data_IF_046445434351
#
_entry.id   IF_046445434351
#
_cell.length_a   1.000
_cell.length_b   1.000
_cell.length_c   1.000
_cell.angle_alpha   90.00
_cell.angle_beta   90.00
_cell.angle_gamma   90.00
#
_symmetry.space_group_name_H-M   'P 1'
#
loop_
_entity.id
_entity.type
_entity.pdbx_description
1 polymer ?
#
# COMPACT_ATOMS: atom_id res chain seq x y z
N UNK A 1 -16.99 12.44 -4.78
CA UNK A 1 -16.60 11.03 -5.17
C UNK A 1 -16.67 9.77 -5.68
N UNK A 2 -16.16 9.58 -6.51
CA UNK A 2 -16.43 7.97 -7.39
C UNK A 2 -15.44 7.36 -7.46
N UNK A 3 -15.83 6.09 -7.16
CA UNK A 3 -15.05 4.66 -6.67
C UNK A 3 -15.53 3.91 -7.78
N UNK A 4 -14.31 3.39 -8.03
CA UNK A 4 -14.24 1.82 -8.84
C UNK A 4 -13.11 1.44 -8.54
N UNK A 5 -13.19 -0.36 -9.29
CA UNK A 5 -12.40 -1.62 -8.75
C UNK A 5 -12.13 -2.44 -10.04
N UNK A 6 -10.83 -2.04 -10.45
CA UNK A 6 -9.90 -3.20 -11.31
C UNK A 6 -9.46 -4.70 -10.38
N UNK A 7 -10.31 -5.92 -10.63
CA UNK A 7 -10.41 -6.94 -9.56
C UNK A 7 -9.64 -8.02 -10.00
N UNK A 8 -9.49 -7.93 -11.31
CA UNK A 8 -8.63 -8.63 -12.34
C UNK A 8 -7.14 -8.04 -12.94
N UNK A 9 -6.07 -8.69 -13.11
CA UNK A 9 -5.45 -8.59 -13.95
C UNK A 9 -5.30 -8.67 -15.13
N UNK A 10 -6.66 -9.08 -15.79
CA UNK A 10 -7.35 -8.91 -17.50
C UNK A 10 -7.35 -7.64 -17.77
N UNK A 11 -7.83 -7.08 -16.45
CA UNK A 11 -8.52 -5.38 -16.80
C UNK A 11 -7.27 -4.59 -16.64
N UNK A 12 -5.98 -4.78 -16.49
CA UNK A 12 -4.95 -3.97 -16.15
C UNK A 12 -4.93 -2.78 -17.77
N UNK A 13 -4.45 -3.53 -19.03
CA UNK A 13 -4.34 -2.78 -19.93
C UNK A 13 -5.27 -2.03 -20.49
N UNK A 14 -6.76 -2.12 -20.09
CA UNK A 14 -7.56 -1.52 -20.38
C UNK A 14 -7.59 -0.39 -19.25
N UNK A 15 -6.93 -0.60 -17.67
CA UNK A 15 -7.09 0.54 -17.33
C UNK A 15 -5.51 1.75 -17.10
N UNK A 16 -5.06 1.27 -18.20
CA UNK A 16 -3.61 1.50 -18.73
C UNK A 16 -3.78 2.67 -19.85
N UNK A 17 -4.86 2.33 -20.33
CA UNK A 17 -5.36 3.28 -21.30
C UNK A 17 -6.42 4.92 -21.12
N UNK A 18 -6.86 4.49 -19.46
CA UNK A 18 -7.90 5.27 -19.23
C UNK A 18 -6.97 7.00 -19.19
N UNK A 19 -7.68 7.83 -18.94
CA UNK A 19 -7.46 9.24 -18.46
C UNK A 19 -7.47 9.26 -16.39
N UNK A 20 -6.56 8.92 -16.26
CA UNK A 20 -5.92 8.51 -14.58
C UNK A 20 -6.32 9.98 -14.04
N UNK A 21 -5.61 11.52 -14.64
CA UNK A 21 -4.88 12.31 -14.30
C UNK A 21 -5.52 13.40 -13.18
N UNK A 22 -7.26 12.75 -12.67
CA UNK A 22 -7.48 13.16 -12.02
C UNK A 22 -8.11 12.01 -10.86
N UNK A 23 -7.40 11.09 -10.99
CA UNK A 23 -7.78 9.76 -9.97
C UNK A 23 -6.41 9.61 -9.32
N UNK A 24 -6.95 8.68 -7.96
CA UNK A 24 -6.20 8.23 -7.32
C UNK A 24 -6.05 6.80 -7.01
N UNK A 25 -4.84 5.76 -7.62
CA UNK A 25 -5.06 4.60 -7.81
C UNK A 25 -4.32 4.01 -6.43
N UNK A 26 -5.58 2.99 -5.78
CA UNK A 26 -4.66 1.78 -4.96
C UNK A 26 -4.18 1.14 -5.10
N UNK A 27 -2.96 0.76 -5.10
CA UNK A 27 -2.77 -0.96 -5.78
C UNK A 27 -2.76 -1.57 -4.24
N UNK A 28 -3.25 -2.84 -4.22
CA UNK A 28 -3.31 -4.13 -3.69
C UNK A 28 -2.61 -5.38 -4.52
N UNK A 29 -1.77 -5.85 -3.43
CA UNK A 29 -0.93 -6.95 -3.91
C UNK A 29 -0.63 -7.34 -2.29
N UNK A 30 -1.31 -7.84 -1.76
CA UNK A 30 -1.69 -8.55 -0.52
C UNK A 30 -0.82 -9.35 0.22
N UNK A 31 -0.57 -10.48 -0.53
CA UNK A 31 -0.09 -11.55 -0.52
C UNK A 31 1.70 -11.65 -1.81
N UNK A 32 2.29 -10.94 -1.87
CA UNK A 32 2.83 -10.30 -0.95
C UNK A 32 3.35 -8.63 -0.98
N UNK A 33 3.57 -8.54 -2.34
CA UNK A 33 4.31 -7.06 -2.35
C UNK A 33 4.15 -5.52 -2.08
N UNK A 34 2.62 -5.16 -1.89
CA UNK A 34 2.08 -4.06 -0.65
C UNK A 34 2.47 -4.37 0.32
N UNK A 35 1.97 -5.41 0.97
CA UNK A 35 2.76 -5.53 2.74
C UNK A 35 4.27 -5.62 2.79
N UNK A 36 4.61 -6.28 1.98
CA UNK A 36 6.00 -5.70 2.02
C UNK A 36 6.29 -4.17 2.26
N UNK A 37 5.67 -3.92 0.75
CA UNK A 37 6.70 -1.99 0.72
C UNK A 37 5.96 -1.47 2.04
N UNK A 38 5.10 -1.34 2.26
CA UNK A 38 4.46 -0.86 3.58
C UNK A 38 5.18 -0.62 5.17
N UNK A 39 5.42 -2.42 5.31
CA UNK A 39 6.45 -2.79 6.27
C UNK A 39 8.11 -2.48 6.02
N UNK A 40 8.52 -2.88 4.88
CA UNK A 40 10.20 -1.81 5.13
C UNK A 40 9.55 -0.46 5.16
N UNK A 41 8.63 0.81 4.67
CA UNK A 41 8.87 1.77 4.82
C UNK A 41 8.90 2.24 6.50
N UNK A 42 7.77 1.14 6.75
CA UNK A 42 7.55 1.03 8.64
C UNK A 42 8.81 1.41 9.19
N UNK A 43 10.08 0.27 8.46
CA UNK A 43 10.71 -0.45 8.99
C UNK A 43 12.33 0.80 8.81
N UNK A 44 11.49 2.24 8.36
CA UNK A 44 13.07 3.44 8.23
C UNK A 44 13.58 3.37 7.13
N UNK A 45 13.00 2.34 6.12
CA UNK A 45 13.77 2.36 4.31
C UNK A 45 13.26 3.66 4.10
N UNK A 46 14.34 4.53 3.14
CA UNK A 46 14.15 5.71 2.67
C UNK A 46 13.20 5.41 1.43
N UNK A 47 13.67 4.59 0.75
CA UNK A 47 12.67 4.75 -0.57
C UNK A 47 12.16 2.63 -1.25
N UNK A 48 11.48 2.41 -1.53
CA UNK A 48 11.40 1.66 -2.69
C UNK A 48 11.77 1.97 -4.13
N UNK A 49 12.23 1.36 -5.27
CA UNK A 49 12.23 1.55 -6.30
C UNK A 49 11.70 -0.08 -7.24
N UNK A 50 10.38 0.01 -7.34
CA UNK A 50 9.76 -0.92 -8.35
C UNK A 50 10.28 -1.31 -9.64
N UNK A 51 10.86 -2.26 -10.29
CA UNK A 51 11.45 -2.52 -11.54
C UNK A 51 10.40 -3.78 -11.66
N UNK A 52 10.71 -3.89 -13.04
CA UNK A 52 9.66 -5.17 -13.66
C UNK A 52 10.75 -6.01 -14.12
N UNK A 53 12.25 -5.77 -14.10
CA UNK A 53 13.21 -7.01 -15.26
C UNK A 53 13.97 -7.03 -13.48
N UNK A 54 14.54 -8.59 -13.73
CA UNK A 54 15.86 -8.46 -13.30
C UNK A 54 16.96 -7.86 -13.62
N UNK A 55 17.07 -7.60 -14.48
CA UNK A 55 18.28 -6.70 -15.35
C UNK A 55 18.16 -5.36 -14.96
N UNK A 56 16.22 -4.76 -14.68
CA UNK A 56 17.00 -3.27 -14.20
C UNK A 56 17.59 -3.09 -12.60
N UNK A 57 16.87 -4.09 -12.23
CA UNK A 57 17.32 -3.96 -10.35
C UNK A 57 19.11 -4.38 -10.42
N UNK A 58 19.75 -5.63 -11.35
CA UNK A 58 20.96 -5.30 -11.50
C UNK A 58 21.91 -3.96 -11.86
N UNK A 59 21.58 -3.20 -13.10
CA UNK A 59 21.36 -2.34 -13.54
C UNK A 59 21.46 -0.70 -12.20
N UNK A 60 20.98 -0.71 -11.36
CA UNK A 60 20.47 0.05 -10.28
C UNK A 60 21.50 -0.14 -9.22
N UNK A 61 22.05 -1.63 -9.03
CA UNK A 61 22.76 -2.05 -8.04
C UNK A 61 24.55 -1.94 -8.55
N UNK A 62 24.62 -2.06 -9.81
CA UNK A 62 25.74 -1.51 -10.75
C UNK A 62 26.13 0.36 -10.50
N UNK A 63 25.01 0.69 -10.84
CA UNK A 63 25.29 2.41 -10.11
C UNK A 63 25.32 2.73 -8.84
N UNK A 64 24.36 2.37 -8.17
CA UNK A 64 24.37 2.39 -6.28
C UNK A 64 24.84 1.09 -5.60
N UNK A 65 26.22 1.01 -5.12
CA UNK A 65 25.98 -0.18 -4.57
C UNK A 65 25.63 -0.68 -3.23
N UNK A 66 25.35 0.72 -2.72
CA UNK A 66 24.41 0.53 -1.20
C UNK A 66 23.51 0.13 -1.10
N UNK A 67 22.33 -0.06 -2.16
CA UNK A 67 20.80 -0.18 -2.27
C UNK A 67 20.86 -1.73 -2.07
N UNK A 68 19.95 -2.42 -1.92
CA UNK A 68 19.24 -3.55 -1.38
C UNK A 68 18.86 -4.04 -2.65
N UNK A 69 18.79 -5.38 -3.09
CA UNK A 69 17.92 -5.82 -4.24
C UNK A 69 16.67 -6.92 -3.33
N UNK A 70 15.74 -6.46 -3.41
CA UNK A 70 14.65 -7.08 -3.06
C UNK A 70 13.47 -7.63 -4.48
N UNK A 71 12.90 -8.72 -3.97
CA UNK A 71 12.05 -9.37 -4.64
C UNK A 71 12.05 -11.15 -5.15
N UNK A 72 10.89 -11.47 -5.74
CA UNK A 72 10.75 -12.93 -6.02
C UNK A 72 10.48 -12.84 -7.18
N UNK A 73 10.43 -14.58 -7.64
CA UNK A 73 10.04 -15.47 -8.63
C UNK A 73 9.57 -16.50 -8.53
N UNK A 74 8.11 -16.78 -8.86
CA UNK A 74 7.44 -17.84 -8.05
C UNK A 74 7.32 -18.13 -6.44
N UNK A 75 6.99 -16.94 -6.40
CA UNK A 75 7.05 -16.41 -4.51
C UNK A 75 8.31 -16.70 -4.28
N UNK A 76 9.31 -17.35 -4.26
CA UNK A 76 10.58 -17.40 -4.04
C UNK A 76 11.85 -16.22 -4.02
N UNK A 77 12.59 -15.99 -3.55
CA UNK A 77 13.79 -14.76 -3.62
C UNK A 77 14.35 -15.57 -4.54
N UNK A 78 14.90 -14.14 -5.87
CA UNK A 78 15.73 -14.24 -6.94
C UNK A 78 17.00 -14.46 -6.45
N UNK A 79 17.76 -15.72 -6.87
CA UNK A 79 18.95 -16.49 -6.65
C UNK A 79 20.13 -16.21 -7.64
N UNK A 80 21.55 -16.06 -7.87
CA UNK A 80 22.52 -16.35 -8.62
C UNK A 80 22.19 -17.01 -9.58
N UNK A 81 21.54 -18.22 -10.10
CA UNK A 81 20.96 -19.22 -10.98
C UNK A 81 20.30 -18.42 -12.40
N UNK A 82 19.53 -17.03 -11.95
CA UNK A 82 18.53 -16.26 -12.34
C UNK A 82 18.98 -15.30 -12.81
N UNK A 83 20.12 -14.47 -12.05
CA UNK A 83 20.69 -13.26 -12.25
C UNK A 83 21.98 -13.47 -13.16
N UNK A 84 22.57 -14.66 -13.30
CA UNK A 84 24.31 -14.77 -14.11
C UNK A 84 25.02 -14.52 -12.68
N UNK A 85 24.93 -14.84 -11.51
CA UNK A 85 25.76 -14.44 -10.67
C UNK A 85 25.57 -13.89 -9.59
N UNK A 86 24.56 -13.46 -9.29
CA UNK A 86 24.04 -12.38 -8.11
C UNK A 86 22.71 -12.49 -7.27
N UNK A 87 23.06 -13.14 -6.27
CA UNK A 87 22.04 -13.22 -5.30
C UNK A 87 21.26 -11.90 -4.41
N UNK A 88 20.10 -11.89 -4.71
CA UNK A 88 19.40 -11.11 -4.37
C UNK A 88 19.52 -10.82 -2.51
N UNK A 89 18.79 -9.86 -1.95
CA UNK A 89 19.56 -9.66 -0.66
C UNK A 89 18.47 -9.84 0.43
N UNK A 90 17.02 -9.81 -0.28
CA UNK A 90 16.17 -10.09 -0.04
C UNK A 90 15.03 -10.73 -1.14
N UNK A 91 13.92 -11.85 -0.08
CA UNK A 91 13.42 -11.88 -0.96
C UNK A 91 11.48 -10.82 -1.16
N UNK A 92 10.19 -11.93 -1.34
CA UNK A 92 9.13 -10.86 -1.28
C UNK A 92 8.47 -10.66 0.40
N UNK A 93 9.06 -12.02 0.98
CA UNK A 93 8.26 -11.89 2.35
C UNK A 93 8.59 -10.44 3.55
N UNK A 94 7.50 -10.07 4.01
CA UNK A 94 7.67 -8.59 4.62
C UNK A 94 8.63 -8.72 5.87
N UNK A 95 8.49 -10.23 6.16
CA UNK A 95 9.46 -10.60 7.76
C UNK A 95 10.67 -10.88 7.40
N UNK A 96 11.34 -10.62 6.62
CA UNK A 96 12.74 -10.35 6.13
C UNK A 96 13.68 -9.05 6.08
N UNK A 97 12.34 -7.99 6.18
CA UNK A 97 12.93 -6.46 5.90
C UNK A 97 12.53 -5.78 7.45
N UNK A 98 13.50 -6.66 8.35
CA UNK A 98 13.99 -5.66 9.74
C UNK A 98 14.12 -4.30 9.66
N UNK A 99 14.30 -4.01 10.74
CA UNK A 99 14.91 -2.08 11.05
C UNK A 99 16.54 -2.37 10.70
N UNK A 100 16.97 -3.34 11.52
CA UNK A 100 18.43 -3.44 11.60
C UNK A 100 18.35 -3.54 9.73
N UNK A 101 17.86 -4.18 9.04
CA UNK A 101 18.78 -4.50 7.58
C UNK A 101 17.78 -3.44 6.46
N UNK A 102 17.26 -2.68 6.85
CA UNK A 102 16.53 -1.87 6.14
C UNK A 102 16.32 0.06 6.34
N UNK A 103 16.88 0.01 7.62
CA UNK A 103 16.72 1.67 7.60
C UNK A 103 17.78 2.25 7.39
N UNK A 104 16.89 3.29 6.53
CA UNK A 104 17.85 4.48 5.73
C UNK A 104 18.43 4.01 4.21
N UNK A 105 18.43 2.18 4.08
CA UNK A 105 18.31 2.43 2.82
C UNK A 105 17.18 2.32 1.78
N UNK A 106 17.89 2.53 0.70
CA UNK A 106 17.08 2.03 -0.86
C UNK A 106 16.88 0.75 -1.17
N UNK A 107 15.64 0.35 -1.48
CA UNK A 107 15.23 -0.75 -2.03
C UNK A 107 15.09 -0.99 -3.62
N UNK A 108 15.25 -1.55 -4.16
CA UNK A 108 14.86 -1.90 -5.50
C UNK A 108 14.23 -3.33 -5.47
N UNK A 109 12.84 -2.95 -5.79
CA UNK A 109 12.36 -4.25 -5.88
C UNK A 109 11.77 -4.92 -7.17
N UNK A 110 11.57 -5.93 -7.62
CA UNK A 110 10.90 -6.60 -8.59
C UNK A 110 10.15 -7.96 -8.13
N UNK A 111 8.51 -8.24 -8.31
CA UNK A 111 7.72 -8.67 -8.49
C UNK A 111 7.06 -9.33 -9.29
N UNK A 112 6.53 -10.14 -9.28
CA UNK A 112 5.74 -10.65 -10.77
C UNK A 112 4.50 -9.91 -10.89
N UNK A 113 3.74 -9.67 -9.74
CA UNK A 113 2.53 -9.26 -10.11
C UNK A 113 2.29 -7.33 -9.67
N UNK A 114 2.50 -7.45 -8.02
CA UNK A 114 2.29 -5.28 -7.86
C UNK A 114 3.15 -4.63 -8.77
N UNK A 115 4.44 -5.18 -9.56
CA UNK A 115 5.22 -4.24 -10.16
C UNK A 115 3.93 -3.45 -11.43
N UNK A 116 3.51 -4.74 -11.85
CA UNK A 116 2.96 -4.73 -13.08
C UNK A 116 1.86 -3.89 -12.51
N UNK A 117 0.71 -4.06 -11.46
CA UNK A 117 -0.33 -3.34 -11.34
C UNK A 117 0.12 -1.87 -11.25
N UNK A 118 1.36 -1.72 -10.63
CA UNK A 118 1.88 -0.06 -9.89
C UNK A 118 2.15 0.45 -11.67
N UNK A 119 2.25 -0.14 -12.06
CA UNK A 119 3.04 0.30 -14.10
C UNK A 119 1.50 0.41 -14.40
N UNK A 120 0.42 -0.22 -14.79
CA UNK A 120 -1.20 0.14 -15.25
C UNK A 120 -1.73 1.60 -14.22
N UNK A 121 -0.96 1.80 -13.03
CA UNK A 121 -1.53 3.10 -12.90
C UNK A 121 -0.67 4.31 -13.16
N UNK A 122 0.48 4.02 -13.91
CA UNK A 122 0.97 5.25 -14.39
C UNK A 122 0.10 6.61 -15.15
N UNK A 123 0.36 8.01 -15.12
CA UNK A 123 -0.35 8.71 -15.23
C UNK A 123 -1.91 9.30 -14.76
N UNK A 124 -2.20 8.55 -13.14
CA UNK A 124 -2.53 8.97 -12.08
C UNK A 124 -2.05 9.78 -11.49
N UNK A 125 -2.86 10.63 -11.00
CA UNK A 125 -2.61 11.83 -9.69
C UNK A 125 -1.55 11.17 -9.00
N UNK A 126 -1.97 10.23 -7.95
CA UNK A 126 -1.50 9.94 -6.91
C UNK A 126 -1.61 8.03 -7.33
N UNK A 127 -0.06 7.71 -7.18
CA UNK A 127 -0.46 6.05 -6.88
C UNK A 127 -0.04 5.90 -5.50
N UNK A 128 -1.46 5.14 -4.74
CA UNK A 128 -0.50 4.48 -2.75
C UNK A 128 -0.96 2.77 -3.54
N UNK A 129 0.16 2.19 -2.55
CA UNK A 129 0.92 0.88 -2.74
C UNK A 129 -0.32 0.80 -0.87
N UNK A 130 -1.08 -0.06 -0.80
CA UNK A 130 -1.98 -0.42 0.50
C UNK A 130 -2.00 -2.24 0.64
N UNK A 131 -2.31 -2.59 2.04
CA UNK A 131 -2.82 -3.92 1.96
C UNK A 131 -3.14 -4.02 3.61
N UNK A 132 -3.78 -4.40 4.20
CA UNK A 132 -4.49 -4.61 5.39
C UNK A 132 -4.15 -4.33 6.42
N UNK A 133 -2.43 -4.06 6.67
CA UNK A 133 -1.44 -3.35 7.36
C UNK A 133 -1.99 -1.88 7.82
N UNK A 134 -2.21 -1.33 6.64
CA UNK A 134 -2.31 0.20 6.40
C UNK A 134 -3.72 0.48 6.23
N UNK A 135 -4.58 0.38 5.83
CA UNK A 135 -6.02 0.37 5.71
C UNK A 135 -6.90 1.87 6.22
N UNK A 136 -6.83 1.91 7.53
CA UNK A 136 -7.14 3.04 8.27
C UNK A 136 -6.60 4.02 8.13
N UNK A 137 -5.54 4.08 7.62
CA UNK A 137 -4.58 5.24 7.41
C UNK A 137 -4.41 5.76 5.90
N UNK A 138 -4.79 5.01 5.11
CA UNK A 138 -5.04 5.15 3.44
C UNK A 138 -6.51 5.38 3.29
N UNK A 139 -7.86 4.93 4.41
CA UNK A 139 -8.89 5.58 4.43
C UNK A 139 -9.37 6.83 4.55
N UNK A 140 -8.13 7.24 5.60
CA UNK A 140 -8.19 8.95 6.46
C UNK A 140 -7.93 9.80 5.70
N UNK A 141 -6.46 9.30 4.78
CA UNK A 141 -5.62 9.74 3.60
C UNK A 141 -6.48 10.57 2.73
N UNK A 142 -7.36 9.47 2.02
CA UNK A 142 -8.47 9.46 0.85
C UNK A 142 -9.55 10.55 1.02
N UNK A 143 -10.41 10.07 2.35
CA UNK A 143 -10.75 11.11 3.13
C UNK A 143 -10.80 12.46 3.27
N UNK A 144 -9.33 12.86 3.72
CA UNK A 144 -8.95 14.39 3.50
C UNK A 144 -9.19 14.92 2.40
N UNK A 145 -8.10 14.19 1.81
CA UNK A 145 -8.08 15.20 0.27
C UNK A 145 -9.02 14.84 -0.52
N UNK A 146 -10.16 14.25 -0.53
CA UNK A 146 -11.78 14.09 -1.46
C UNK A 146 -11.66 13.83 -2.48
N UNK A 147 -10.33 13.06 -2.85
CA UNK A 147 -10.08 13.21 -4.61
C UNK A 147 -11.64 12.93 -5.84
N UNK A 148 -11.62 13.95 -6.82
CA UNK A 148 -12.61 13.57 -6.99
C UNK A 148 -13.42 11.93 -7.96
N UNK A 149 -11.73 11.04 -8.33
CA UNK A 149 -11.81 9.85 -8.32
C UNK A 149 -11.21 8.91 -7.78
N UNK A 150 -11.27 7.93 -7.32
CA UNK A 150 -10.39 6.53 -6.83
C UNK A 150 -10.83 5.77 -7.48
N UNK A 151 -9.48 4.53 -7.79
CA UNK A 151 -9.61 3.87 -8.41
C UNK A 151 -8.58 2.41 -7.69
N UNK A 152 -9.72 1.24 -7.10
CA UNK A 152 -8.82 0.16 -6.30
C UNK A 152 -8.37 -0.60 -7.64
N UNK A 153 -7.03 -0.97 -7.46
CA UNK A 153 -6.09 -1.65 -8.23
C UNK A 153 -6.00 -3.12 -7.40
N UNK A 154 -6.43 -4.48 -7.76
CA UNK A 154 -6.45 -6.18 -7.40
C UNK A 154 -4.71 -6.24 -8.01
N UNK A 155 -3.78 -6.47 -7.85
CA UNK A 155 -3.15 -7.04 -8.49
C UNK A 155 -2.96 -8.22 -9.16
N UNK A 156 -3.66 -8.97 -8.63
CA UNK A 156 -4.11 -10.23 -8.71
C UNK A 156 -2.86 -11.60 -8.85
N UNK A 157 -2.85 -12.60 -9.08
CA UNK A 157 -2.32 -13.39 -9.50
C UNK A 157 -1.87 -14.39 -10.51
N UNK A 158 -1.05 -13.77 -11.15
CA UNK A 158 -0.88 -14.08 -13.03
C UNK A 158 -1.83 -13.45 -13.74
N UNK A 159 -2.73 -13.81 -14.08
CA UNK A 159 -3.72 -13.70 -15.01
C UNK A 159 -5.39 -13.75 -14.12
N UNK A 160 -5.38 -14.44 -13.04
CA UNK A 160 -6.32 -14.53 -11.73
C UNK A 160 -6.41 -13.38 -10.59
N UNK A 161 -7.84 -13.42 -10.47
CA UNK A 161 -8.18 -12.76 -9.22
C UNK A 161 -7.34 -13.20 -8.58
N UNK A 162 -7.05 -12.29 -7.41
CA UNK A 162 -6.15 -12.78 -5.94
C UNK A 162 -7.88 -12.47 -4.61
N UNK A 163 -7.84 -13.41 -4.22
CA UNK A 163 -9.24 -13.64 -3.58
C UNK A 163 -8.51 -12.26 -2.28
N UNK A 164 -7.41 -12.31 -1.64
CA UNK A 164 -6.94 -11.66 -0.68
C UNK A 164 -6.71 -9.51 -1.08
N UNK A 165 -6.51 -9.55 -2.42
CA UNK A 165 -6.43 -8.22 -2.93
C UNK A 165 -7.73 -7.57 -2.82
N UNK A 166 -9.18 -9.08 -3.73
CA UNK A 166 -10.23 -8.40 -3.63
C UNK A 166 -10.82 -7.46 -2.23
N UNK A 167 -10.50 -8.91 -1.06
CA UNK A 167 -10.84 -8.13 0.47
C UNK A 167 -10.57 -7.28 0.67
N UNK A 168 -8.94 -6.96 0.40
CA UNK A 168 -8.50 -5.28 0.82
C UNK A 168 -8.97 -4.55 0.16
N UNK A 169 -9.51 -4.07 -1.21
CA UNK A 169 -9.98 -3.75 -1.56
C UNK A 169 -11.54 -3.31 -1.14
N UNK A 170 -12.27 -4.61 -1.12
CA UNK A 170 -13.69 -4.52 -0.71
C UNK A 170 -13.75 -3.77 1.04
N UNK A 171 -12.53 -4.24 2.02
CA UNK A 171 -12.48 -3.08 2.95
C UNK A 171 -12.27 -2.19 3.08
N UNK A 172 -11.50 -1.34 1.84
CA UNK A 172 -11.52 0.09 2.31
C UNK A 172 -12.40 0.73 1.22
N UNK A 173 -12.89 -0.05 0.68
CA UNK A 173 -14.64 0.35 0.06
C UNK A 173 -15.38 0.64 0.75
N UNK A 174 -15.50 -0.47 1.82
CA UNK A 174 -16.42 -0.15 2.68
C UNK A 174 -16.47 1.07 3.94
N UNK A 175 -14.79 1.10 3.77
CA UNK A 175 -14.42 2.16 4.97
C UNK A 175 -15.07 3.66 4.73
N UNK A 176 -14.55 3.74 3.25
CA UNK A 176 -14.98 4.84 2.27
C UNK A 176 -16.41 5.33 2.08
N UNK A 177 -17.45 4.20 1.78
CA UNK A 177 -18.51 4.28 1.91
C UNK A 177 -19.72 4.46 2.91
N UNK A 178 -18.96 4.25 4.12
CA UNK A 178 -19.49 4.26 5.60
C UNK A 178 -18.79 5.99 6.16
N UNK A 179 -20.08 6.71 6.64
CA UNK A 179 -20.08 7.91 7.40
C UNK A 179 -19.68 7.73 8.48
N UNK A 180 -20.15 6.45 9.06
CA UNK A 180 -20.32 6.52 10.59
C UNK A 180 -18.61 5.78 11.34
N UNK A 181 -18.31 5.28 10.66
CA UNK A 181 -16.69 4.89 10.63
C UNK A 181 -16.19 6.18 10.66
N UNK A 182 -16.26 7.07 9.92
CA UNK A 182 -15.27 8.55 9.49
C UNK A 182 -15.52 9.36 11.18
N UNK A 183 -16.58 9.27 11.48
CA UNK A 183 -17.31 10.02 12.50
C UNK A 183 -16.19 9.44 13.49
N UNK A 184 -16.35 8.16 13.97
CA UNK A 184 -15.31 7.14 15.16
C UNK A 184 -13.91 7.26 14.96
N UNK A 185 -13.48 7.25 13.73
CA UNK A 185 -11.80 7.54 13.22
C UNK A 185 -11.45 9.50 13.71
N UNK A 186 -12.58 9.81 13.91
CA UNK A 186 -12.17 11.69 13.86
C UNK A 186 -11.69 11.50 15.98
N UNK A 187 -12.15 10.95 16.66
CA UNK A 187 -12.34 10.66 18.19
C UNK A 187 -10.89 9.49 18.33
N UNK A 188 -10.20 9.03 18.10
CA UNK A 188 -9.01 7.91 17.63
C UNK A 188 -7.91 9.33 18.12
N UNK A 189 -7.55 9.13 19.38
CA UNK A 189 -6.05 9.51 19.91
C UNK A 189 -5.15 8.98 19.33
N UNK A 190 -4.35 10.15 19.27
CA UNK A 190 -2.89 10.05 18.19
C UNK A 190 -2.04 9.07 19.08
N UNK A 191 -1.58 7.61 18.66
CA UNK A 191 -0.64 7.04 19.71
C UNK A 191 0.21 7.22 19.37
N UNK A 192 1.33 8.01 20.14
CA UNK A 192 2.82 8.98 20.58
C UNK A 192 2.98 7.89 19.42
N UNK A 193 4.39 8.63 19.06
CA UNK A 193 5.42 8.21 17.98
C UNK A 193 6.59 7.84 19.34
N UNK A 194 7.20 6.87 19.39
CA UNK A 194 8.71 7.23 20.14
C UNK A 194 9.40 8.18 19.79
N UNK A 195 9.92 8.51 20.89
CA UNK A 195 10.40 10.07 20.78
C UNK A 195 11.85 10.00 20.06
N UNK A 196 12.22 10.62 19.47
CA UNK A 196 13.52 11.22 18.16
C UNK A 196 14.48 11.46 19.29
N UNK A 197 15.40 11.53 19.29
CA UNK A 197 16.83 11.86 20.17
C UNK A 197 16.45 13.29 19.28
N UNK A 198 16.09 14.14 20.49
CA UNK A 198 16.20 15.13 19.76
C UNK A 198 18.03 15.75 20.47
N UNK A 199 18.86 16.41 19.51
CA UNK A 199 20.03 17.59 20.15
C UNK A 199 19.18 18.73 19.90
N UNK A 200 18.95 19.59 20.79
CA UNK A 200 19.65 20.71 21.47
C UNK A 200 19.80 21.78 20.28
N UNK A 201 18.72 22.73 20.17
CA UNK A 201 18.52 23.90 19.37
C UNK A 201 17.64 25.08 20.39
N UNK A 202 17.99 26.01 20.40
CA UNK A 202 16.91 26.79 22.00
C UNK A 202 15.97 27.59 21.37
N UNK A 203 14.85 27.84 21.99
CA UNK A 203 13.37 28.40 21.35
C UNK A 203 13.62 29.96 22.17
N UNK A 204 13.74 30.82 21.21
CA UNK A 204 13.28 32.49 21.65
C UNK A 204 12.09 32.59 21.92
N UNK A 205 11.46 32.80 22.84
CA UNK A 205 10.21 33.58 22.95
C UNK A 205 9.86 34.57 22.57
N UNK A 206 8.85 34.66 21.50
CA UNK A 206 7.65 36.14 21.37
C UNK A 206 6.64 35.91 21.93
N UNK A 207 5.76 36.81 22.81
CA UNK A 207 4.46 37.18 23.14
C UNK A 207 4.07 38.27 22.38
N UNK A 208 2.98 37.68 21.48
CA UNK A 208 2.26 38.66 21.17
C UNK A 208 1.10 38.22 21.16
N UNK A 209 -0.44 38.85 21.68
CA UNK A 209 -1.59 39.78 21.18
C UNK A 209 -2.75 39.15 21.16
N UNK A 210 -3.70 38.97 22.01
CA UNK A 210 -5.09 38.83 22.04
C UNK A 210 -5.73 39.61 21.07
N UNK A 211 -6.23 39.34 19.65
CA UNK A 211 -7.19 39.89 19.16
C UNK A 211 -8.62 39.06 18.56
N UNK A 212 -9.77 39.32 18.84
CA UNK A 212 -11.16 39.04 18.84
C UNK A 212 -11.28 37.92 17.83
N UNK A 213 -12.04 36.76 18.49
CA UNK A 213 -12.87 36.07 17.68
C UNK A 213 -14.28 36.26 17.07
N UNK A 214 -14.22 36.60 16.00
CA UNK A 214 -15.28 36.58 14.61
C UNK A 214 -15.29 35.38 14.04
N UNK A 215 -17.15 35.16 14.90
CA UNK A 215 -17.98 33.71 14.93
C UNK A 215 -18.05 33.68 13.49
N UNK A 216 -17.11 33.13 12.28
CA UNK A 216 -17.67 32.66 11.14
C UNK A 216 -18.36 31.46 11.25
N UNK A 217 -19.71 31.57 11.26
CA UNK A 217 -20.71 30.09 10.61
C UNK A 217 -20.20 29.12 9.60
N UNK A 218 -19.51 28.44 10.03
CA UNK A 218 -18.88 27.14 9.22
C UNK A 218 -20.20 26.50 8.76
N UNK A 219 -20.75 26.84 7.39
CA UNK A 219 -21.62 26.07 7.08
C UNK A 219 -20.96 24.78 6.38
N UNK A 220 -21.43 23.51 7.27
CA UNK A 220 -21.29 22.47 7.20
C UNK A 220 -21.54 21.51 6.10
N UNK A 221 -20.85 21.85 4.50
CA UNK A 221 -20.72 21.36 3.24
C UNK A 221 -21.22 19.87 3.62
N UNK A 222 -22.35 19.40 2.97
CA UNK A 222 -22.81 18.14 3.04
C UNK A 222 -22.49 17.62 2.17
N UNK A 223 -20.85 16.77 3.31
CA UNK A 223 -20.10 15.59 2.28
C UNK A 223 -21.12 14.57 1.36
N UNK A 224 -21.61 14.92 -0.09
CA UNK A 224 -22.06 13.78 -0.75
C UNK A 224 -21.66 12.63 -0.77
N UNK A 225 -22.45 11.28 -0.16
CA UNK A 225 -22.26 10.08 -0.36
C UNK A 225 -20.93 10.15 -1.68
N UNK A 226 -19.94 8.75 -1.57
CA UNK A 226 -19.40 8.13 -3.07
C UNK A 226 -20.22 7.64 -3.60
N UNK A 227 -19.64 7.66 -4.92
CA UNK A 227 -20.56 6.68 -6.03
C UNK A 227 -19.40 5.41 -6.06
N UNK A 228 -20.26 4.24 -5.85
CA UNK A 228 -19.00 3.01 -6.10
C UNK A 228 -19.77 2.43 -7.27
N UNK A 229 -18.89 1.94 -8.19
CA UNK A 229 -19.04 0.90 -9.26
C UNK A 229 -19.70 -0.35 -8.64
N UNK A 230 -20.56 -1.41 -9.67
CA UNK A 230 -20.90 -2.51 -9.48
C UNK A 230 -19.13 -3.35 -8.71
N UNK A 231 -18.32 -3.34 -9.40
CA UNK A 231 -16.97 -3.94 -8.62
C UNK A 231 -16.79 -3.52 -7.21
N UNK A 232 -16.61 -2.75 -7.20
CA UNK A 232 -16.50 -2.13 -5.46
C UNK A 232 -17.50 -2.70 -4.64
N UNK A 233 -18.95 -2.68 -4.99
CA UNK A 233 -19.72 -3.43 -4.68
C UNK A 233 -19.73 -5.02 -4.06
N UNK A 234 -19.21 -5.86 -5.53
CA UNK A 234 -18.91 -7.01 -5.48
C UNK A 234 -17.62 -7.25 -4.68
N UNK A 235 -17.02 -6.72 -4.33
CA UNK A 235 -15.44 -6.32 -3.22
C UNK A 235 -16.21 -6.07 -2.13
N UNK A 236 -17.24 -5.64 -1.31
CA UNK A 236 -17.51 -5.02 -0.45
C UNK A 236 -18.54 -5.83 -0.38
N UNK A 237 -19.36 -7.07 -0.88
CA UNK A 237 -19.97 -8.06 -0.71
C UNK A 237 -19.01 -9.00 -0.02
N UNK A 238 -17.62 -9.43 -0.55
CA UNK A 238 -17.07 -10.41 -0.41
C UNK A 238 -16.48 -10.09 1.11
N UNK A 239 -15.82 -8.73 1.25
CA UNK A 239 -15.44 -8.56 2.31
C UNK A 239 -16.42 -8.81 3.74
N UNK A 240 -17.27 -8.21 3.50
CA UNK A 240 -18.07 -8.57 4.62
C UNK A 240 -18.67 -9.82 4.94
N UNK A 241 -18.69 -10.89 3.94
CA UNK A 241 -18.70 -12.32 4.64
C UNK A 241 -17.58 -12.79 4.86
N UNK A 242 -16.15 -12.43 4.71
CA UNK A 242 -14.87 -12.51 5.26
C UNK A 242 -14.56 -12.16 6.12
N UNK A 243 -14.81 -10.84 6.52
CA UNK A 243 -14.12 -10.09 7.89
C UNK A 243 -14.09 -10.79 9.24
N UNK A 244 -15.01 -11.81 9.79
CA UNK A 244 -14.68 -12.39 10.92
C UNK A 244 -13.97 -13.49 10.98
N UNK A 245 -13.44 -14.23 9.35
CA UNK A 245 -12.97 -15.44 9.57
C UNK A 245 -12.05 -15.11 8.33
N UNK A 246 -11.26 -14.06 8.33
CA UNK A 246 -10.31 -13.35 6.97
C UNK A 246 -9.46 -14.67 6.29
N UNK A 247 -8.43 -15.08 8.06
CA UNK A 247 -7.82 -15.80 7.78
C UNK A 247 -7.79 -17.67 7.25
N UNK A 248 -8.85 -17.67 7.82
CA UNK A 248 -9.25 -19.26 7.20
C UNK A 248 -10.02 -18.80 5.26
N UNK A 249 -10.69 -17.55 5.26
CA UNK A 249 -11.45 -17.58 3.66
C UNK A 249 -9.90 -17.58 2.72
N UNK A 250 -8.87 -16.41 3.35
CA UNK A 250 -7.60 -16.73 2.44
C UNK A 250 -6.93 -17.37 2.07
N UNK A 251 -6.85 -18.36 3.44
CA UNK A 251 -5.63 -20.02 3.46
C UNK A 251 -6.25 -20.55 2.40
N UNK A 252 -7.52 -20.75 2.21
CA UNK A 252 -8.18 -21.36 1.01
C UNK A 252 -7.70 -21.00 -0.69
N UNK A 253 -7.53 -19.59 -0.59
CA UNK A 253 -6.58 -19.01 -2.07
C UNK A 253 -5.51 -19.44 -3.03
N UNK A 254 -5.67 -19.60 -4.05
CA UNK A 254 -4.74 -20.12 -4.48
C UNK A 254 -2.83 -19.59 -4.02
N UNK A 255 -3.01 -17.80 -3.73
CA UNK A 255 -1.41 -17.48 -3.36
C UNK A 255 -0.99 -17.83 -2.12
N UNK A 256 -2.20 -17.75 -1.00
CA UNK A 256 -1.92 -18.51 0.09
C UNK A 256 -1.66 -19.69 0.46
N UNK A 257 -2.25 -20.97 -0.12
CA UNK A 257 -1.87 -22.35 -0.32
C UNK A 257 -0.49 -22.59 -0.75
N UNK A 258 0.19 -21.47 -2.11
CA UNK A 258 1.55 -21.40 -2.16
C UNK A 258 2.80 -21.30 -0.97
N UNK A 259 2.40 -20.13 -0.44
CA UNK A 259 3.33 -19.77 0.83
C UNK A 259 2.93 -20.71 1.78
N UNK A 260 2.10 -20.96 2.47
CA UNK A 260 1.56 -21.93 3.14
C UNK A 260 2.54 -23.49 3.21
N UNK A 261 2.36 -23.77 1.61
CA UNK A 261 3.17 -24.63 1.44
C UNK A 261 4.75 -24.81 1.67
N UNK A 262 5.19 -23.41 1.52
CA UNK A 262 6.76 -23.23 2.06
C UNK A 262 7.17 -22.98 3.54
N UNK A 263 7.88 -24.02 4.03
CA UNK A 263 7.83 -22.89 5.84
C UNK A 263 8.45 -22.18 5.74
N UNK A 264 9.46 -21.56 5.37
CA UNK A 264 10.10 -20.15 5.53
C UNK A 264 8.88 -18.86 5.55
N UNK A 265 8.39 -18.94 4.34
CA UNK A 265 6.81 -18.04 4.14
C UNK A 265 5.68 -18.84 4.36
N UNK A 266 5.34 -19.66 5.21
CA UNK A 266 4.31 -20.05 5.78
C UNK A 266 3.63 -19.26 6.74
N UNK A 267 4.12 -18.32 7.67
CA UNK A 267 3.83 -17.40 8.78
C UNK A 267 3.57 -15.74 7.27
N UNK A 268 4.06 -15.80 6.08
CA UNK A 268 3.75 -14.24 5.77
C UNK A 268 2.06 -14.19 5.67
N UNK A 269 1.56 -15.19 5.43
CA UNK A 269 -0.15 -15.33 5.46
C UNK A 269 -0.88 -14.68 6.87
N UNK A 270 -0.56 -15.18 7.19
CA UNK A 270 -1.01 -14.50 8.91
C UNK A 270 -0.96 -13.10 8.85
N UNK A 271 0.81 -12.77 8.55
CA UNK A 271 1.91 -11.82 9.06
C UNK A 271 1.01 -10.66 7.64
N UNK A 272 0.53 -11.14 6.92
CA UNK A 272 0.11 -9.86 5.85
C UNK A 272 -1.40 -9.33 5.88
N UNK A 273 -2.09 -10.37 6.70
CA UNK A 273 -3.52 -10.42 7.00
C UNK A 273 -4.07 -9.78 8.49
N UNK A 274 -2.87 -9.23 9.39
CA UNK A 274 -3.16 -8.42 10.29
C UNK A 274 -3.61 -7.09 9.72
N UNK A 275 -4.19 -6.45 10.43
CA UNK A 275 -5.05 -5.11 10.28
C UNK A 275 -4.55 -4.30 11.01
N UNK A 276 -4.21 -2.75 10.19
CA UNK A 276 -3.93 -1.30 11.07
C UNK A 276 -2.89 -1.72 11.49
N UNK A 277 -1.95 -2.12 11.59
CA UNK A 277 -0.75 -2.29 12.22
C UNK A 277 0.12 -1.19 12.21
N UNK A 278 0.16 -0.67 11.04
CA UNK A 278 0.85 0.78 10.53
C UNK A 278 0.10 2.32 10.03
N UNK A 279 0.64 2.84 10.94
CA UNK A 279 0.02 4.11 10.59
C UNK A 279 0.42 5.23 9.42
N UNK A 280 0.94 4.78 8.25
CA UNK A 280 1.51 5.44 7.35
C UNK A 280 0.86 4.67 5.30
N UNK A 281 1.40 6.28 4.83
CA UNK A 281 1.12 5.84 3.46
C UNK A 281 2.20 5.62 2.85
N UNK A 282 2.06 5.06 2.20
CA UNK A 282 2.60 4.74 0.65
C UNK A 282 2.70 5.13 -0.66
N UNK A 283 3.11 6.06 -1.03
CA UNK A 283 3.07 6.80 -2.55
C UNK A 283 3.86 6.44 -3.61
N UNK A 284 3.56 5.94 -4.68
CA UNK A 284 4.44 6.54 -4.92
C UNK A 284 5.07 7.64 -6.58
N UNK A 285 5.96 7.88 -6.28
CA UNK A 285 6.25 9.46 -6.32
C UNK A 285 6.78 9.51 -7.86
N UNK A 286 6.77 10.62 -8.50
CA UNK A 286 7.07 10.88 -9.65
C UNK A 286 8.50 10.36 -10.46
N UNK A 287 9.49 10.03 -9.78
CA UNK A 287 10.77 9.65 -9.86
C UNK A 287 10.50 8.02 -9.58
N UNK A 288 9.44 7.61 -9.97
CA UNK A 288 9.02 6.01 -9.97
C UNK A 288 9.53 5.09 -8.84
N UNK A 289 9.92 5.99 -7.54
CA UNK A 289 10.34 5.68 -6.01
C UNK A 289 8.83 5.63 -5.28
N UNK A 290 8.56 4.64 -4.23
CA UNK A 290 7.69 4.26 -3.27
C UNK A 290 8.10 5.14 -2.46
N UNK A 291 7.46 5.74 -1.31
CA UNK A 291 7.87 6.64 0.22
C UNK A 291 6.91 6.87 1.16
N UNK A 292 6.75 7.21 2.35
CA UNK A 292 6.45 7.33 2.90
C UNK A 292 5.49 9.05 2.70
N UNK A 293 4.05 8.89 2.34
CA UNK A 293 3.58 10.40 2.23
C UNK A 293 3.33 11.03 3.42
N UNK A 294 3.29 12.26 3.93
CA UNK A 294 3.20 12.91 4.46
C UNK A 294 1.89 13.92 4.46
#
# INVERSE_FOLDING_TARGET
MKIDAILSPAELPALAKRDLRNAICVVFDVLRATSTFVTVLHHGAKAIVPVSEIAEALAFRQKQPDILLGGERDGVRIRAAQTGGVDFDLGNSPREYTPEKVRGKTIVSTTTNGTRALRACTGAQTVLAASFLNLTATAQFLRRIQPAQIVLVCAGTRENVATEDVLAAGALGEMLANETIAQNLKVGRAVPCPPRDEANIPVQQQSHGAHGLSRHSHATAEVSRPTLSDSVETARNAWRKAKFNLLEVVSEAENARRLLAIPELHDDVAFCLRQDVYNLIAALGRDGAIRISI
#
